data_IF_784577880887
#
_entry.id   IF_784577880887
#
_cell.length_a   1.000
_cell.length_b   1.000
_cell.length_c   1.000
_cell.angle_alpha   90.00
_cell.angle_beta   90.00
_cell.angle_gamma   90.00
#
_symmetry.space_group_name_H-M   'P 1'
#
loop_
_entity.id
_entity.type
_entity.pdbx_description
1 polymer ?
#
# COMPACT_ATOMS: atom_id res chain seq x y z
N UNK A 1 11.18 3.13 -9.43
CA UNK A 1 11.73 1.63 -9.09
C UNK A 1 11.14 1.41 -7.41
N UNK A 2 10.64 0.23 -7.07
CA UNK A 2 10.13 -0.10 -5.56
C UNK A 2 11.37 -0.33 -5.14
N UNK A 3 11.33 -0.02 -3.61
CA UNK A 3 12.39 0.10 -2.55
C UNK A 3 11.85 -1.28 -1.62
N UNK A 4 12.93 -1.93 -1.12
CA UNK A 4 12.20 -2.93 0.11
C UNK A 4 12.45 -2.21 1.02
N UNK A 5 11.22 -2.19 2.32
CA UNK A 5 11.70 -1.25 3.49
C UNK A 5 11.29 -2.12 4.56
N UNK A 6 12.05 -2.11 5.69
CA UNK A 6 11.98 -2.68 6.61
C UNK A 6 10.21 -1.79 7.63
N UNK A 7 9.60 -2.84 7.93
CA UNK A 7 8.37 -2.61 8.28
C UNK A 7 8.39 -1.99 9.51
N UNK A 8 9.27 -2.84 10.20
CA UNK A 8 9.29 -2.76 11.59
C UNK A 8 9.93 -1.00 12.16
N UNK A 9 10.67 -0.63 11.13
CA UNK A 9 11.24 0.64 11.28
C UNK A 9 9.96 1.95 10.79
N UNK A 10 9.36 1.39 9.79
CA UNK A 10 7.95 1.93 9.59
C UNK A 10 7.14 2.16 10.81
N UNK A 11 6.80 1.04 11.21
CA UNK A 11 5.81 1.26 12.68
C UNK A 11 6.33 1.73 13.36
N UNK A 12 8.04 1.77 14.04
CA UNK A 12 8.77 2.68 14.79
C UNK A 12 8.98 4.03 14.60
N UNK A 13 8.79 4.62 13.53
CA UNK A 13 9.01 6.01 13.08
C UNK A 13 7.77 6.56 13.32
N UNK A 14 6.75 5.67 12.71
CA UNK A 14 5.22 6.22 12.78
C UNK A 14 4.89 6.57 14.06
N UNK A 15 5.51 6.02 15.09
CA UNK A 15 5.15 5.93 16.62
C UNK A 15 6.05 7.72 16.98
N UNK A 16 7.24 7.03 16.79
CA UNK A 16 8.35 8.23 17.47
C UNK A 16 7.91 9.87 16.61
N UNK A 17 7.19 9.69 15.19
CA UNK A 17 6.92 10.84 14.64
C UNK A 17 4.94 11.36 14.80
N UNK A 18 4.82 11.04 16.10
CA UNK A 18 3.35 10.99 16.53
C UNK A 18 2.14 10.98 15.34
N UNK A 19 2.83 9.82 14.42
CA UNK A 19 1.31 9.48 13.28
C UNK A 19 2.43 10.33 11.81
N UNK A 20 3.58 10.96 11.65
CA UNK A 20 3.66 12.18 10.60
C UNK A 20 4.32 11.50 9.43
N UNK A 21 4.92 10.18 10.19
CA UNK A 21 5.72 9.41 9.40
C UNK A 21 4.70 8.49 8.33
N UNK A 22 3.71 8.12 9.19
CA UNK A 22 2.46 7.08 9.13
C UNK A 22 1.63 7.47 7.70
N UNK A 23 1.95 9.05 7.75
CA UNK A 23 1.53 9.97 6.38
C UNK A 23 1.94 9.18 5.10
N UNK A 24 3.28 9.59 5.16
CA UNK A 24 4.43 9.72 4.70
C UNK A 24 4.49 7.84 4.14
N UNK A 25 4.17 6.88 5.09
CA UNK A 25 4.37 5.48 4.59
C UNK A 25 3.06 5.69 3.63
N UNK A 26 1.79 5.70 4.15
CA UNK A 26 1.03 5.65 2.88
C UNK A 26 0.83 6.18 1.84
N UNK A 27 1.51 7.65 1.52
CA UNK A 27 1.86 8.04 0.19
C UNK A 27 2.51 7.04 -0.82
N UNK A 28 4.08 6.85 0.19
CA UNK A 28 4.86 6.03 -0.43
C UNK A 28 4.34 4.44 -1.01
N UNK A 29 3.43 3.82 0.02
CA UNK A 29 2.98 2.81 -0.42
C UNK A 29 1.82 2.73 -1.42
N UNK A 30 1.19 3.59 -1.30
CA UNK A 30 0.07 3.71 -2.87
C UNK A 30 0.81 3.87 -4.56
N UNK A 31 1.86 4.89 -3.67
CA UNK A 31 2.84 4.94 -5.20
C UNK A 31 3.39 3.43 -5.50
N UNK A 32 4.34 3.05 -4.74
CA UNK A 32 4.58 1.84 -4.75
C UNK A 32 3.93 0.36 -5.67
N UNK A 33 2.74 0.41 -5.23
CA UNK A 33 1.66 -0.40 -5.62
C UNK A 33 1.47 -0.11 -7.05
N UNK A 34 0.55 1.27 -7.40
CA UNK A 34 0.67 1.80 -8.69
C UNK A 34 1.67 1.30 -9.07
N UNK A 35 2.86 1.56 -9.12
CA UNK A 35 4.24 0.84 -9.77
C UNK A 35 4.35 0.06 -10.46
N UNK A 36 3.76 -0.93 -9.40
CA UNK A 36 4.39 -2.80 -9.49
C UNK A 36 2.56 -3.47 -10.06
N UNK A 37 1.51 -2.60 -9.95
CA UNK A 37 0.12 -2.95 -10.65
C UNK A 37 0.39 -2.57 -12.18
N UNK A 38 -0.71 -3.40 -13.11
CA UNK A 38 -0.72 -3.52 -14.28
C UNK A 38 -1.04 -1.95 -14.85
N UNK A 39 -1.24 -1.44 -16.18
CA UNK A 39 -1.68 -0.67 -16.49
C UNK A 39 -3.42 -0.57 -16.18
N UNK A 40 -4.39 -0.15 -15.71
CA UNK A 40 -5.71 0.16 -15.53
C UNK A 40 -6.30 -0.27 -16.41
N UNK A 41 -7.33 -1.12 -16.49
CA UNK A 41 -8.04 -2.26 -17.66
C UNK A 41 -9.03 -0.86 -18.39
N UNK A 42 -8.98 0.54 -17.63
CA UNK A 42 -9.71 1.47 -18.30
C UNK A 42 -8.93 2.55 -19.17
N UNK A 43 -7.75 2.01 -18.69
CA UNK A 43 -6.91 3.11 -19.57
C UNK A 43 -6.59 4.41 -18.68
N UNK A 44 -7.29 4.84 -17.86
CA UNK A 44 -6.87 5.92 -16.62
C UNK A 44 -5.48 5.26 -15.90
N UNK A 45 -4.84 6.46 -15.15
CA UNK A 45 -4.01 6.85 -14.27
C UNK A 45 -4.98 6.14 -12.96
N UNK A 46 -4.02 5.55 -12.56
CA UNK A 46 -4.21 4.79 -10.58
C UNK A 46 -3.98 6.27 -9.47
N UNK A 47 -4.98 6.62 -9.12
CA UNK A 47 -5.22 8.01 -7.86
C UNK A 47 -3.32 7.54 -7.26
N UNK A 48 -2.53 8.78 -7.32
CA UNK A 48 -1.37 8.92 -6.51
C UNK A 48 -1.01 8.63 -5.24
N UNK A 49 -0.42 8.35 -4.37
CA UNK A 49 -0.51 8.54 -2.86
C UNK A 49 -0.88 9.66 -2.67
N UNK A 50 -0.19 10.92 -2.94
CA UNK A 50 -0.71 12.04 -2.86
C UNK A 50 -2.21 12.69 -2.81
N UNK A 51 -2.44 12.55 -3.48
CA UNK A 51 -4.05 12.41 -3.91
C UNK A 51 -5.16 11.77 -3.18
N UNK A 52 -4.37 10.18 -2.75
CA UNK A 52 -5.06 9.45 -1.68
C UNK A 52 -4.91 9.78 -0.53
N UNK A 53 -3.69 10.57 -0.14
CA UNK A 53 -3.77 11.30 1.53
C UNK A 53 -4.62 12.56 1.35
N UNK A 54 -4.73 13.22 0.54
CA UNK A 54 -5.95 14.46 0.59
C UNK A 54 -7.05 13.96 0.47
N UNK A 55 -7.64 12.74 -0.42
CA UNK A 55 -8.82 12.45 0.05
C UNK A 55 -8.78 11.45 1.29
N UNK A 56 -8.39 10.98 2.17
CA UNK A 56 -8.65 10.42 3.19
C UNK A 56 -8.87 11.50 4.24
N UNK A 57 -8.16 12.22 4.21
CA UNK A 57 -7.99 13.71 5.90
C UNK A 57 -9.59 14.46 4.97
N UNK A 58 -9.84 15.20 3.63
CA UNK A 58 -11.14 15.67 3.45
C UNK A 58 -11.96 14.71 3.63
N UNK A 59 -11.97 13.26 3.38
CA UNK A 59 -13.35 12.38 3.54
C UNK A 59 -13.19 11.75 5.13
N UNK A 60 -12.16 12.41 6.11
CA UNK A 60 -12.29 11.92 7.63
C UNK A 60 -12.18 10.27 8.00
N UNK A 61 -10.97 9.67 6.82
CA UNK A 61 -10.96 8.10 6.71
C UNK A 61 -11.75 7.39 5.88
N UNK A 62 -12.65 7.95 5.47
CA UNK A 62 -13.58 7.14 4.35
C UNK A 62 -13.29 6.68 3.27
N UNK A 63 -12.40 7.62 2.50
CA UNK A 63 -11.86 7.13 1.56
C UNK A 63 -10.87 6.24 1.73
N UNK A 64 -9.93 6.27 3.17
CA UNK A 64 -9.16 5.07 3.50
C UNK A 64 -9.95 4.00 3.08
N UNK A 65 -11.36 3.47 3.41
CA UNK A 65 -11.54 2.32 3.38
C UNK A 65 -12.04 1.69 2.04
N UNK A 66 -11.90 2.65 1.18
CA UNK A 66 -11.71 2.56 0.06
C UNK A 66 -10.58 2.04 -0.99
N UNK A 67 -9.85 2.81 -0.24
CA UNK A 67 -8.17 2.55 -0.84
C UNK A 67 -7.95 1.67 -0.18
N UNK A 68 -7.75 0.84 1.07
CA UNK A 68 -7.26 -0.40 1.33
C UNK A 68 -8.14 -1.45 0.84
N UNK A 69 -9.29 -1.52 -0.08
CA UNK A 69 -10.02 -2.66 -0.36
C UNK A 69 -9.07 -2.45 -1.88
N UNK A 70 -9.38 -0.94 -2.69
CA UNK A 70 -8.11 -1.43 -3.87
C UNK A 70 -6.99 -1.41 -3.87
N UNK A 71 -6.20 -1.55 -2.71
CA UNK A 71 -4.53 -1.69 -2.32
C UNK A 71 -5.20 -2.98 -3.20
N UNK A 72 -5.63 -4.20 -2.16
CA UNK A 72 -5.85 -5.42 -1.97
C UNK A 72 -6.08 -5.97 -3.65
N UNK A 73 -7.19 -5.40 -4.66
CA UNK A 73 -7.04 -5.80 -5.45
C UNK A 73 -5.54 -5.35 -6.46
N UNK A 74 -5.25 -4.29 -6.70
CA UNK A 74 -3.95 -3.85 -7.29
C UNK A 74 -2.76 -4.81 -6.42
N UNK A 75 -2.41 -5.40 -5.40
CA UNK A 75 -1.45 -6.32 -4.97
C UNK A 75 -1.69 -7.47 -5.82
N UNK A 76 -2.84 -8.19 -5.50
CA UNK A 76 -3.28 -9.29 -6.51
C UNK A 76 -2.86 -9.58 -8.09
N UNK A 77 -3.49 -8.22 -8.60
CA UNK A 77 -3.18 -8.44 -9.79
C UNK A 77 -2.11 -8.20 -10.15
N UNK A 78 -0.94 -7.26 -9.76
CA UNK A 78 0.31 -7.33 -9.10
C UNK A 78 1.02 -9.05 -9.33
N UNK A 79 0.42 -9.23 -8.44
CA UNK A 79 1.02 -11.01 -7.82
C UNK A 79 0.34 -11.97 -9.41
N UNK A 80 -0.25 -12.13 -9.68
CA UNK A 80 -1.36 -12.13 -10.74
C UNK A 80 -0.51 -12.11 -11.92
N UNK A 81 -0.09 -10.65 -12.19
CA UNK A 81 0.78 -10.44 -13.35
C UNK A 81 2.28 -11.37 -13.31
N UNK A 82 3.09 -11.70 -12.51
CA UNK A 82 4.20 -12.24 -11.97
C UNK A 82 4.05 -13.63 -11.94
N UNK A 83 2.92 -14.33 -12.16
CA UNK A 83 2.93 -15.58 -12.13
C UNK A 83 2.77 -15.94 -10.37
N UNK A 84 2.34 -15.15 -9.12
CA UNK A 84 2.72 -15.50 -7.72
C UNK A 84 1.23 -15.90 -7.74
N UNK A 85 1.72 -16.36 -6.17
CA UNK A 85 -0.06 -16.72 -6.06
C UNK A 85 -0.71 -15.64 -5.32
N UNK A 86 -1.66 -15.73 -5.61
CA UNK A 86 -2.95 -14.87 -5.55
C UNK A 86 -3.94 -15.22 -4.37
N UNK A 87 -4.21 -14.58 -3.02
CA UNK A 87 -4.81 -14.39 -1.90
C UNK A 87 -5.96 -13.71 -2.05
N UNK A 88 -6.37 -12.72 -3.16
CA UNK A 88 -7.71 -11.99 -2.65
C UNK A 88 -7.95 -11.25 -1.27
N UNK A 89 -6.87 -10.26 -0.90
CA UNK A 89 -6.50 -9.54 0.22
C UNK A 89 -7.56 -8.65 0.40
N UNK A 90 -8.15 -8.02 -0.90
CA UNK A 90 -9.07 -6.49 -0.95
C UNK A 90 -10.19 -7.13 0.37
N UNK A 91 -10.24 -8.10 1.09
CA UNK A 91 -11.39 -7.76 1.83
C UNK A 91 -10.72 -7.57 3.34
N UNK A 92 -9.39 -8.38 3.27
CA UNK A 92 -8.96 -8.50 4.72
C UNK A 92 -8.33 -6.93 4.80
N UNK A 93 -7.99 -6.30 3.78
CA UNK A 93 -7.18 -5.04 4.03
C UNK A 93 -8.56 -3.83 4.44
N UNK A 94 -9.25 -4.50 3.84
CA UNK A 94 -11.14 -3.40 4.42
C UNK A 94 -11.23 -3.90 5.65
N UNK A 95 -11.42 -4.56 6.34
CA UNK A 95 -11.37 -5.17 7.71
C UNK A 95 -10.21 -4.66 8.48
N UNK A 96 -9.12 -4.80 8.11
CA UNK A 96 -7.72 -4.45 9.39
C UNK A 96 -7.46 -2.68 8.61
N UNK A 97 -8.24 -2.46 7.87
CA UNK A 97 -8.30 -0.76 8.34
C UNK A 97 -9.17 -0.18 9.28
N UNK A 98 -10.26 -0.84 8.86
CA UNK A 98 -11.00 -0.83 10.23
C UNK A 98 -11.03 -0.95 12.29
N UNK A 99 -9.97 -2.08 11.87
CA UNK A 99 -9.78 -2.63 13.50
C UNK A 99 -8.09 -1.91 13.70
N UNK A 100 -6.92 -2.49 12.91
CA UNK A 100 -5.82 -2.05 12.91
C UNK A 100 -5.18 -1.79 11.45
N UNK A 101 -5.60 -0.96 10.76
CA UNK A 101 -5.06 -0.30 9.69
C UNK A 101 -3.38 -0.27 9.82
N UNK A 102 -2.46 -0.60 10.80
CA UNK A 102 -0.72 -0.41 10.66
C UNK A 102 -0.39 -1.75 10.07
N UNK A 103 -1.46 -2.83 10.72
CA UNK A 103 -1.36 -4.51 10.14
C UNK A 103 -1.57 -4.24 8.85
N UNK A 104 -2.45 -4.08 8.29
CA UNK A 104 -2.54 -4.15 6.85
C UNK A 104 -1.62 -3.20 5.98
N UNK A 105 -1.33 -2.25 6.86
CA UNK A 105 0.07 -1.64 5.62
C UNK A 105 1.16 -2.25 6.21
N UNK A 106 1.33 -3.11 7.13
CA UNK A 106 2.47 -4.13 6.93
C UNK A 106 2.46 -5.09 5.93
N UNK A 107 0.99 -5.43 6.07
CA UNK A 107 1.18 -6.85 5.23
C UNK A 107 1.22 -6.19 3.79
N UNK A 108 0.61 -5.54 3.06
CA UNK A 108 0.65 -4.74 2.18
C UNK A 108 2.41 -4.32 1.67
N UNK A 109 2.88 -3.26 2.99
CA UNK A 109 4.78 -3.26 2.46
C UNK A 109 5.65 -5.03 2.04
N UNK A 110 4.78 -6.32 3.18
CA UNK A 110 5.64 -7.04 2.83
C UNK A 110 5.13 -8.01 1.29
N UNK A 111 4.18 -7.50 0.95
CA UNK A 111 3.91 -7.99 -0.55
C UNK A 111 4.69 -7.29 -1.61
N UNK A 112 4.68 -5.87 -1.18
CA UNK A 112 5.70 -5.23 -2.31
C UNK A 112 7.31 -5.46 -1.97
N UNK A 113 7.72 -5.94 -0.90
CA UNK A 113 9.09 -6.15 -0.64
C UNK A 113 9.22 -7.34 -1.56
N UNK A 114 8.48 -8.79 -1.09
CA UNK A 114 8.63 -9.65 -2.15
C UNK A 114 8.67 -9.36 -3.67
N UNK A 115 7.95 -8.60 -4.09
CA UNK A 115 8.36 -8.39 -5.74
C UNK A 115 9.16 -6.89 -5.94
N UNK A 116 9.97 -6.76 -4.98
CA UNK A 116 10.92 -5.46 -4.95
C UNK A 116 12.29 -6.20 -5.45
N UNK A 117 12.99 -5.66 -6.28
CA UNK A 117 14.78 -6.37 -7.18
C UNK A 117 14.81 -6.45 -5.90
N UNK A 118 16.03 -7.59 -5.11
CA UNK A 118 16.88 -7.52 -3.78
C UNK A 118 17.69 -6.18 -3.37
N UNK A 119 17.75 -5.78 -2.33
CA UNK A 119 18.44 -4.92 -1.97
C UNK A 119 19.52 -5.08 -2.58
N UNK A 120 20.05 -3.84 -3.97
CA UNK A 120 21.48 -3.80 -4.13
C UNK A 120 22.51 -3.01 -2.49
N UNK A 121 23.02 -3.77 -2.09
CA UNK A 121 23.59 -3.54 -0.92
C UNK A 121 24.93 -2.27 -1.57
N UNK A 122 24.54 -1.08 -1.63
CA UNK A 122 25.40 -0.04 -1.59
C UNK A 122 26.26 -0.14 -0.33
#
# INVERSE_FOLDING_TARGET
>A
MIQQRNIALCIILSIVTCGIYGLIWFVKLTDETNMVTPPNPAGKPYTSGGISLLLMIVTCDIYGLYWAYKQGEKLDNAKAARGLPTSNQAVIYLILQLVFPVVGWAMMQNQLNEMAPPAQNM
#
